data_IF_911909273485
#
_entry.id   IF_911909273485
#
_cell.length_a   1.000
_cell.length_b   1.000
_cell.length_c   1.000
_cell.angle_alpha   90.00
_cell.angle_beta   90.00
_cell.angle_gamma   90.00
#
_symmetry.space_group_name_H-M   'P 1'
#
loop_
_entity.id
_entity.type
_entity.pdbx_description
1 polymer ?
#
# COMPACT_ATOMS: atom_id res chain seq x y z
N UNK A 1 -61.74 21.84 -17.82
CA UNK A 1 -60.81 20.56 -18.35
C UNK A 1 -61.03 20.36 -16.73
N UNK A 2 -60.99 18.61 -16.42
CA UNK A 2 -61.42 18.27 -15.11
C UNK A 2 -60.17 18.21 -14.44
N UNK A 3 -60.25 18.88 -13.02
CA UNK A 3 -59.59 19.32 -11.93
C UNK A 3 -58.57 17.71 -11.83
N UNK A 4 -59.26 16.59 -11.68
CA UNK A 4 -58.44 14.94 -11.65
C UNK A 4 -57.60 14.88 -12.62
N UNK A 5 -57.83 15.43 -13.97
CA UNK A 5 -56.47 15.01 -15.12
C UNK A 5 -55.44 16.20 -15.01
N UNK A 6 -55.40 17.01 -14.31
CA UNK A 6 -54.40 17.87 -13.96
C UNK A 6 -53.59 17.08 -12.77
N UNK A 7 -54.38 16.56 -12.00
CA UNK A 7 -53.42 16.06 -10.64
C UNK A 7 -52.56 14.63 -11.32
N UNK A 8 -53.24 14.22 -12.01
CA UNK A 8 -53.19 12.86 -12.73
C UNK A 8 -51.81 13.13 -13.73
N UNK A 9 -52.22 14.41 -14.42
CA UNK A 9 -50.50 15.01 -15.23
C UNK A 9 -49.33 15.27 -14.16
N UNK A 10 -49.64 15.46 -12.90
CA UNK A 10 -48.88 16.26 -11.89
C UNK A 10 -48.07 14.73 -11.31
N UNK A 11 -48.84 13.62 -11.41
CA UNK A 11 -48.72 12.77 -10.93
C UNK A 11 -47.44 11.85 -11.43
N UNK A 12 -48.17 11.74 -12.87
CA UNK A 12 -46.76 11.71 -13.63
C UNK A 12 -46.04 11.90 -13.85
N UNK A 13 -45.83 13.62 -14.22
CA UNK A 13 -44.53 13.75 -14.36
C UNK A 13 -43.63 13.90 -13.14
N UNK A 14 -44.23 13.89 -11.80
CA UNK A 14 -43.75 13.73 -10.31
C UNK A 14 -42.60 11.82 -10.59
N UNK A 15 -43.41 10.90 -11.34
CA UNK A 15 -42.76 9.35 -11.20
C UNK A 15 -41.77 9.47 -12.13
N UNK A 16 -42.36 10.23 -13.28
CA UNK A 16 -40.94 10.39 -14.66
C UNK A 16 -39.61 10.58 -13.79
N UNK A 17 -40.05 12.07 -13.31
CA UNK A 17 -38.61 12.84 -13.01
C UNK A 17 -38.55 12.23 -11.79
N UNK A 18 -38.92 11.67 -10.63
CA UNK A 18 -38.04 10.86 -10.04
C UNK A 18 -37.16 9.65 -10.50
N UNK A 19 -37.67 8.59 -11.47
CA UNK A 19 -36.93 7.61 -11.85
C UNK A 19 -36.11 7.89 -12.60
N UNK A 20 -35.80 8.92 -13.36
CA UNK A 20 -34.67 9.74 -14.21
C UNK A 20 -33.99 9.91 -13.42
N UNK A 21 -33.91 10.43 -11.93
CA UNK A 21 -32.87 11.19 -10.83
C UNK A 21 -32.40 9.35 -10.17
N UNK A 22 -33.16 8.45 -10.59
CA UNK A 22 -32.68 7.27 -9.89
C UNK A 22 -31.52 6.32 -10.51
N UNK A 23 -31.91 6.77 -11.83
CA UNK A 23 -31.38 5.88 -13.19
C UNK A 23 -30.31 6.74 -13.50
N UNK A 24 -30.07 8.11 -13.42
CA UNK A 24 -28.92 8.94 -13.57
C UNK A 24 -28.11 9.22 -12.24
N UNK A 25 -28.30 8.47 -11.51
CA UNK A 25 -26.83 8.85 -10.44
C UNK A 25 -25.35 8.75 -10.75
N UNK A 26 -25.19 10.86 -10.30
CA UNK A 26 -23.98 10.54 -11.16
C UNK A 26 -22.82 9.65 -10.38
N UNK A 27 -22.28 8.56 -11.57
CA UNK A 27 -21.06 8.57 -11.76
C UNK A 27 -20.17 8.99 -11.28
N UNK A 28 -19.90 9.59 -9.67
CA UNK A 28 -18.39 9.75 -9.19
C UNK A 28 -17.08 9.40 -9.53
N UNK A 29 -16.73 10.15 -10.80
CA UNK A 29 -15.44 9.42 -11.35
C UNK A 29 -14.47 9.77 -10.42
N UNK A 30 -14.26 8.84 -9.41
CA UNK A 30 -12.73 9.16 -8.67
C UNK A 30 -11.56 8.99 -9.92
N UNK A 31 -10.75 10.06 -9.82
CA UNK A 31 -10.27 10.10 -10.15
C UNK A 31 -8.80 9.07 -10.21
N UNK A 32 -8.35 8.48 -10.84
CA UNK A 32 -7.22 7.65 -11.16
C UNK A 32 -6.11 8.28 -10.93
N UNK A 33 -5.50 8.35 -9.36
CA UNK A 33 -4.30 9.38 -9.12
C UNK A 33 -3.05 8.35 -9.26
N UNK A 34 -2.96 7.12 -9.96
CA UNK A 34 -1.51 6.45 -9.82
C UNK A 34 -0.39 7.23 -10.88
N UNK A 35 0.55 6.89 -10.14
CA UNK A 35 1.87 7.19 -11.14
C UNK A 35 2.13 6.22 -12.01
N UNK A 36 2.64 6.16 -13.23
CA UNK A 36 3.12 5.28 -14.29
C UNK A 36 4.53 5.57 -14.00
N UNK A 37 5.44 4.29 -13.69
CA UNK A 37 6.48 3.96 -13.38
C UNK A 37 7.09 3.03 -14.60
N UNK A 38 8.15 3.44 -15.31
CA UNK A 38 8.75 2.90 -16.53
C UNK A 38 9.90 1.85 -15.71
N UNK A 39 9.85 0.70 -15.56
CA UNK A 39 10.89 0.07 -15.09
C UNK A 39 11.31 -1.24 -16.40
N UNK A 40 12.58 -1.62 -16.06
CA UNK A 40 13.03 -2.73 -16.66
C UNK A 40 12.89 -4.02 -16.79
N UNK A 41 12.93 -5.14 -16.67
CA UNK A 41 12.65 -6.25 -16.25
C UNK A 41 13.29 -7.05 -15.31
N UNK A 42 14.70 -6.61 -14.72
CA UNK A 42 15.20 -6.40 -13.75
C UNK A 42 15.27 -5.58 -12.42
N UNK A 43 14.96 -4.68 -12.86
CA UNK A 43 14.34 -3.75 -12.02
C UNK A 43 12.67 -4.33 -11.31
N UNK A 44 11.86 -4.86 -11.67
CA UNK A 44 10.69 -4.99 -11.85
C UNK A 44 10.76 -6.67 -11.17
N UNK A 45 11.55 -6.97 -11.27
CA UNK A 45 12.13 -8.41 -10.80
C UNK A 45 12.76 -7.82 -9.22
N UNK A 46 13.60 -7.24 -9.37
CA UNK A 46 13.62 -6.28 -8.01
C UNK A 46 12.95 -5.90 -7.05
N UNK A 47 12.22 -5.52 -7.39
CA UNK A 47 10.73 -4.57 -6.20
C UNK A 47 9.72 -6.05 -6.43
N UNK A 48 9.90 -7.30 -7.07
CA UNK A 48 9.20 -8.33 -6.19
C UNK A 48 9.84 -8.83 -5.43
N UNK A 49 11.08 -9.30 -5.40
CA UNK A 49 11.92 -9.67 -4.80
C UNK A 49 11.70 -8.95 -3.43
N UNK A 50 11.94 -7.69 -3.50
CA UNK A 50 11.66 -6.59 -2.38
C UNK A 50 10.54 -7.01 -1.52
N UNK A 51 9.19 -7.00 -2.24
CA UNK A 51 8.37 -6.93 -1.38
C UNK A 51 8.08 -8.37 -0.69
N UNK A 52 8.64 -9.64 -1.57
CA UNK A 52 8.55 -11.07 -0.90
C UNK A 52 9.40 -11.41 0.63
N UNK A 53 10.40 -10.16 0.07
CA UNK A 53 11.63 -10.38 1.39
C UNK A 53 11.40 -9.63 3.04
N UNK A 54 10.61 -8.63 2.40
CA UNK A 54 9.85 -7.92 3.43
C UNK A 54 8.86 -8.59 4.11
N UNK A 55 8.11 -9.50 3.36
CA UNK A 55 6.85 -10.20 4.03
C UNK A 55 7.62 -11.51 4.52
N UNK A 56 8.66 -12.47 3.87
CA UNK A 56 9.55 -12.96 4.91
C UNK A 56 9.70 -12.66 6.37
N UNK A 57 10.48 -11.62 6.27
CA UNK A 57 11.18 -11.12 7.15
C UNK A 57 10.41 -10.92 8.15
N UNK A 58 9.18 -10.16 8.04
CA UNK A 58 7.65 -10.51 8.96
C UNK A 58 7.38 -11.71 9.67
N UNK A 59 7.14 -12.65 8.84
CA UNK A 59 7.02 -13.99 9.25
C UNK A 59 8.11 -14.45 9.80
N UNK A 60 9.19 -14.35 9.76
CA UNK A 60 10.42 -15.03 10.74
C UNK A 60 10.73 -14.57 11.77
N UNK A 61 10.28 -12.89 12.05
CA UNK A 61 10.20 -12.59 13.32
C UNK A 61 9.02 -12.75 14.00
N UNK A 62 8.18 -13.01 13.47
CA UNK A 62 6.62 -13.69 14.52
C UNK A 62 7.04 -14.80 14.92
N UNK A 63 8.03 -16.09 14.11
CA UNK A 63 8.34 -17.20 13.90
C UNK A 63 9.26 -17.52 15.26
N UNK A 64 10.30 -16.35 15.36
CA UNK A 64 11.16 -16.68 15.97
C UNK A 64 10.54 -15.78 17.45
N UNK A 65 9.92 -15.15 17.79
CA UNK A 65 8.93 -15.06 18.88
C UNK A 65 7.99 -16.07 19.22
N UNK A 66 7.46 -16.84 18.20
CA UNK A 66 6.55 -18.00 19.16
C UNK A 66 7.26 -18.96 19.32
N UNK A 67 8.59 -19.27 19.11
CA UNK A 67 9.48 -20.05 19.32
C UNK A 67 10.39 -19.68 20.23
N UNK A 68 10.32 -18.55 21.21
CA UNK A 68 10.84 -18.04 22.37
C UNK A 68 12.68 -17.72 21.32
N UNK A 69 12.22 -17.63 19.97
CA UNK A 69 14.39 -17.29 19.49
C UNK A 69 14.34 -16.05 19.03
N UNK A 70 14.42 -15.18 19.92
CA UNK A 70 14.67 -13.70 20.00
C UNK A 70 15.58 -13.31 19.20
N UNK A 71 17.00 -13.90 19.02
CA UNK A 71 18.24 -14.00 18.45
C UNK A 71 17.53 -14.20 16.96
N UNK A 72 16.74 -14.75 16.86
CA UNK A 72 16.37 -14.93 15.06
C UNK A 72 15.23 -13.74 14.77
N UNK A 73 13.95 -13.54 15.93
CA UNK A 73 13.48 -12.40 15.35
C UNK A 73 14.42 -11.36 15.23
N UNK A 74 15.27 -10.37 16.16
CA UNK A 74 16.40 -9.48 16.34
C UNK A 74 16.90 -9.71 14.28
N UNK A 75 17.87 -10.81 14.05
CA UNK A 75 18.43 -10.82 13.16
C UNK A 75 17.85 -10.08 11.66
N UNK A 76 16.48 -11.10 11.79
CA UNK A 76 15.49 -10.92 10.48
C UNK A 76 14.86 -9.08 10.45
N UNK A 77 14.92 -8.94 12.03
CA UNK A 77 14.44 -7.37 11.76
C UNK A 77 15.44 -6.49 11.42
N UNK A 78 16.79 -6.73 12.07
CA UNK A 78 18.15 -5.85 11.66
C UNK A 78 18.50 -5.70 10.33
N UNK A 79 18.69 -7.32 9.39
CA UNK A 79 18.72 -7.35 8.23
C UNK A 79 17.69 -6.65 7.32
N UNK A 80 16.63 -6.35 7.54
CA UNK A 80 15.55 -5.80 7.12
C UNK A 80 15.63 -4.26 7.13
N UNK A 81 16.05 -3.81 8.27
CA UNK A 81 17.05 -2.42 8.65
C UNK A 81 16.85 -1.64 7.40
N UNK A 82 17.97 -0.16 7.83
CA UNK A 82 17.95 0.83 7.00
C UNK A 82 19.56 0.28 6.57
N UNK A 83 20.34 -0.48 7.33
CA UNK A 83 21.56 -1.22 6.74
C UNK A 83 21.44 -1.79 5.17
N UNK A 84 20.11 -2.57 4.54
CA UNK A 84 19.79 -3.08 3.14
C UNK A 84 19.85 -1.96 2.61
N UNK A 85 19.62 -0.73 2.54
CA UNK A 85 19.24 0.56 1.95
C UNK A 85 20.91 0.79 1.83
N UNK A 86 21.57 0.93 2.48
CA UNK A 86 23.04 1.25 2.46
C UNK A 86 23.59 0.19 1.49
N UNK A 87 23.35 -1.13 1.64
CA UNK A 87 24.48 -2.09 0.89
C UNK A 87 23.36 -2.47 -1.14
N UNK A 88 22.53 -1.38 -1.08
CA UNK A 88 22.25 -1.35 -2.36
C UNK A 88 22.75 -1.47 -3.44
N UNK A 89 23.14 -2.55 -4.51
CA UNK A 89 24.03 -2.58 -5.58
C UNK A 89 23.33 -1.22 -6.52
N UNK A 90 24.23 -1.20 -7.84
CA UNK A 90 24.08 -0.41 -9.14
C UNK A 90 22.70 -0.06 -9.48
N UNK A 91 22.47 -1.45 -9.57
CA UNK A 91 21.04 -1.88 -10.62
C UNK A 91 20.27 -1.13 -9.68
N UNK A 92 20.20 -1.61 -8.14
CA UNK A 92 19.59 -0.76 -7.08
C UNK A 92 18.97 0.38 -7.14
N UNK A 93 20.22 1.08 -6.84
CA UNK A 93 20.13 2.57 -6.78
C UNK A 93 19.57 3.30 -8.52
N UNK A 94 19.73 2.41 -9.17
CA UNK A 94 19.06 2.82 -10.17
C UNK A 94 17.18 2.87 -10.20
N UNK A 95 17.07 1.80 -9.81
CA UNK A 95 15.42 1.88 -9.62
C UNK A 95 15.04 3.01 -8.36
N UNK A 96 15.69 2.83 -7.18
CA UNK A 96 15.76 4.66 -6.42
C UNK A 96 15.62 5.66 -7.55
N UNK A 97 15.72 5.70 -8.05
CA UNK A 97 16.08 7.17 -9.46
C UNK A 97 14.58 7.23 -9.98
N UNK A 98 14.11 6.26 -10.04
CA UNK A 98 12.95 6.29 -10.48
C UNK A 98 11.72 6.04 -9.92
N UNK A 99 11.45 6.41 -8.83
CA UNK A 99 10.60 6.22 -7.29
C UNK A 99 10.12 7.30 -7.23
N UNK A 100 8.83 7.86 -6.96
CA UNK A 100 7.99 9.23 -6.49
C UNK A 100 9.30 9.02 -5.28
N UNK A 101 9.20 10.99 -4.86
CA UNK A 101 9.13 10.85 -3.70
C UNK A 101 8.68 10.19 -2.67
N UNK A 102 7.16 10.24 -2.34
CA UNK A 102 6.59 9.63 -1.21
C UNK A 102 6.83 8.36 -1.38
N UNK A 103 7.09 7.76 -2.23
CA UNK A 103 7.01 6.08 -2.41
C UNK A 103 8.30 5.57 -1.59
N UNK A 104 9.67 7.02 -2.14
CA UNK A 104 11.03 6.19 -1.44
C UNK A 104 10.59 6.41 0.05
N UNK A 105 10.03 7.67 0.34
CA UNK A 105 10.11 8.10 1.91
C UNK A 105 9.27 6.83 2.17
N UNK A 106 8.44 6.30 2.30
CA UNK A 106 7.44 4.73 2.20
C UNK A 106 8.52 4.01 2.58
N UNK A 107 9.06 3.37 1.44
CA UNK A 107 10.04 2.59 1.97
C UNK A 107 10.77 2.70 2.91
N UNK A 108 11.75 3.80 2.81
CA UNK A 108 12.79 4.32 3.95
C UNK A 108 12.40 4.04 4.93
N UNK A 109 11.00 4.65 5.59
CA UNK A 109 10.47 4.22 7.01
C UNK A 109 9.73 3.58 7.34
N UNK A 110 9.80 2.54 6.54
CA UNK A 110 9.41 1.28 6.63
C UNK A 110 11.00 0.29 7.12
N UNK A 111 12.04 0.46 6.97
CA UNK A 111 13.20 -0.23 6.75
C UNK A 111 13.42 0.71 8.47
N UNK A 112 13.38 2.10 8.67
CA UNK A 112 13.82 2.55 9.75
C UNK A 112 12.49 2.04 10.73
N UNK A 113 11.61 1.38 10.62
CA UNK A 113 10.44 0.92 11.67
C UNK A 113 11.26 -0.19 11.70
N UNK A 114 11.53 -1.69 10.91
CA UNK A 114 12.50 -2.64 11.19
C UNK A 114 13.66 -2.39 12.11
N UNK A 115 14.50 -1.42 12.21
CA UNK A 115 15.29 -1.20 13.00
C UNK A 115 15.21 -0.85 14.23
N UNK A 116 13.77 0.02 14.32
CA UNK A 116 12.77 0.24 15.84
C UNK A 116 12.76 -1.39 16.52
N UNK A 117 11.93 -2.19 15.67
CA UNK A 117 11.70 -3.16 16.27
C UNK A 117 12.82 -4.16 16.61
N UNK A 118 13.84 -4.24 15.98
CA UNK A 118 14.82 -4.55 16.49
C UNK A 118 15.45 -4.47 17.65
N UNK A 119 15.13 -3.42 18.41
CA UNK A 119 15.60 -2.41 19.04
C UNK A 119 14.94 -3.27 20.59
N UNK A 120 13.41 -2.59 19.86
CA UNK A 120 12.57 -3.47 20.90
C UNK A 120 12.46 -5.02 21.05
N UNK A 121 12.77 -5.45 20.32
CA UNK A 121 13.01 -7.31 20.69
C UNK A 121 13.51 -7.75 21.55
N UNK A 122 15.15 -6.59 21.75
CA UNK A 122 15.86 -6.80 22.61
C UNK A 122 15.29 -6.82 24.39
N UNK A 123 14.06 -5.87 24.45
CA UNK A 123 13.44 -5.89 25.41
C UNK A 123 12.83 -7.23 25.96
N UNK A 124 12.62 -8.04 24.94
CA UNK A 124 11.54 -9.68 25.44
C UNK A 124 10.32 -8.94 25.64
N UNK A 125 9.63 -7.94 25.96
CA UNK A 125 8.67 -7.83 25.83
C UNK A 125 7.31 -7.74 24.99
N UNK A 126 6.72 -9.30 25.18
CA UNK A 126 6.15 -9.28 24.00
C UNK A 126 4.62 -8.48 23.91
N UNK A 127 4.34 -7.45 24.28
CA UNK A 127 2.76 -6.88 24.26
C UNK A 127 3.95 -5.35 23.45
N UNK A 128 5.23 -5.21 24.01
CA UNK A 128 5.88 -4.22 23.20
C UNK A 128 5.88 -4.27 21.87
N UNK A 129 6.59 -5.84 21.39
CA UNK A 129 7.07 -6.40 20.42
C UNK A 129 6.09 -6.43 19.46
N UNK A 130 5.02 -6.84 19.81
CA UNK A 130 3.48 -7.36 19.55
C UNK A 130 3.14 -5.61 18.58
N UNK A 131 2.79 -4.78 19.66
CA UNK A 131 2.12 -3.29 19.11
C UNK A 131 3.19 -2.51 17.92
N UNK A 132 4.50 -2.86 18.12
CA UNK A 132 5.59 -2.58 17.25
C UNK A 132 5.46 -3.34 15.64
N UNK A 133 5.11 -4.19 15.91
CA UNK A 133 5.08 -5.33 14.26
C UNK A 133 3.45 -4.95 13.96
N UNK A 134 2.57 -4.80 14.39
CA UNK A 134 1.11 -4.11 13.99
C UNK A 134 1.20 -3.10 13.30
N UNK A 135 2.39 -1.75 13.85
CA UNK A 135 2.33 -0.75 13.02
C UNK A 135 3.45 -0.83 11.82
N UNK A 136 4.14 -1.77 11.96
CA UNK A 136 5.16 -2.18 10.68
C UNK A 136 4.51 -3.15 9.51
N UNK A 137 3.79 -4.07 9.94
CA UNK A 137 2.71 -4.51 9.14
C UNK A 137 1.85 -3.51 8.30
N UNK A 138 1.30 -2.44 9.08
CA UNK A 138 0.85 -1.47 8.65
C UNK A 138 1.28 -1.02 7.23
N UNK A 139 2.46 -0.39 7.45
CA UNK A 139 3.40 0.36 6.27
C UNK A 139 3.66 -0.76 5.18
N UNK A 140 4.52 -2.23 5.43
CA UNK A 140 4.77 -3.40 4.80
C UNK A 140 3.46 -3.51 3.66
N UNK A 141 2.55 -3.73 4.10
CA UNK A 141 1.08 -3.93 3.40
C UNK A 141 0.71 -2.54 2.59
N UNK A 142 0.84 -1.43 2.97
CA UNK A 142 0.25 -0.50 2.19
C UNK A 142 1.52 -0.49 1.37
N UNK A 143 2.52 -0.59 1.34
CA UNK A 143 4.17 -0.69 0.22
C UNK A 143 3.42 -1.69 -1.01
N UNK A 144 2.86 -2.60 -0.20
CA UNK A 144 2.40 -3.66 -1.36
C UNK A 144 1.32 -3.39 -2.00
N UNK A 145 0.38 -3.02 -1.66
CA UNK A 145 -0.55 -2.46 -2.11
C UNK A 145 -0.94 -0.92 -2.88
N UNK A 146 0.02 -0.37 -2.72
CA UNK A 146 0.17 0.98 -3.22
C UNK A 146 1.49 0.72 -4.85
N UNK A 147 2.03 -0.33 -4.79
CA UNK A 147 2.99 -0.98 -5.88
C UNK A 147 2.02 -1.88 -6.95
N UNK A 148 0.48 -1.87 -7.07
CA UNK A 148 -0.37 -2.33 -7.45
C UNK A 148 -0.21 -2.71 -8.90
N UNK A 149 -0.02 -3.86 -9.28
CA UNK A 149 0.20 -4.28 -10.82
C UNK A 149 -1.01 -4.35 -11.90
N UNK A 150 -0.45 -2.79 -12.64
CA UNK A 150 -2.25 -3.22 -13.80
C UNK A 150 -1.77 -3.95 -14.80
N UNK A 151 -1.93 -5.29 -15.09
CA UNK A 151 -1.85 -5.64 -16.34
C UNK A 151 -2.97 -5.43 -17.59
N UNK A 152 -2.00 -4.47 -18.36
CA UNK A 152 -2.88 -3.65 -19.42
C UNK A 152 -1.99 -4.35 -20.70
N UNK A 153 -2.83 -5.84 -21.62
CA UNK A 153 -1.98 -5.76 -23.02
C UNK A 153 -0.70 -6.27 -23.18
N UNK A 154 -0.31 -7.48 -21.92
CA UNK A 154 1.28 -7.85 -22.14
C UNK A 154 2.37 -6.78 -22.26
N UNK A 155 1.89 -5.76 -21.90
CA UNK A 155 3.14 -4.50 -21.66
C UNK A 155 2.48 -4.17 -20.18
N UNK A 156 3.69 -4.60 -19.24
CA UNK A 156 3.60 -4.39 -17.72
C UNK A 156 3.78 -2.81 -17.43
N UNK A 157 2.72 -2.21 -16.59
CA UNK A 157 2.79 -0.65 -16.77
C UNK A 157 2.66 -0.98 -14.78
N UNK A 158 3.76 -0.39 -14.21
CA UNK A 158 3.73 -0.25 -12.80
C UNK A 158 3.21 1.46 -12.23
N UNK A 159 2.19 0.91 -11.53
CA UNK A 159 1.43 2.36 -11.01
C UNK A 159 1.70 2.12 -9.14
N UNK A 160 1.82 3.43 -8.86
CA UNK A 160 2.34 3.88 -8.06
C UNK A 160 0.43 4.55 -7.35
N UNK A 161 0.10 4.29 -6.22
CA UNK A 161 -0.96 5.04 -5.64
C UNK A 161 -0.26 5.77 -4.58
N UNK A 162 -0.56 7.45 -4.95
CA UNK A 162 -0.20 8.67 -3.60
C UNK A 162 -1.42 8.87 -2.94
N UNK A 163 -2.18 8.72 -2.99
CA UNK A 163 -3.18 9.18 -2.42
C UNK A 163 -3.55 8.39 -1.30
N UNK A 164 -2.61 7.89 -0.66
CA UNK A 164 -2.73 7.51 1.14
C UNK A 164 -1.71 8.28 1.88
N UNK A 165 -0.97 8.96 1.13
CA UNK A 165 -0.18 10.31 1.79
C UNK A 165 -1.36 11.28 2.21
N UNK A 166 -2.21 11.94 1.52
CA UNK A 166 -2.73 13.17 1.32
C UNK A 166 -3.77 13.57 2.61
N UNK A 167 -3.67 12.36 3.41
CA UNK A 167 -4.92 12.48 4.58
C UNK A 167 -4.55 12.21 6.01
N UNK A 168 -2.81 12.49 6.49
CA UNK A 168 -3.05 12.75 7.87
C UNK A 168 -2.45 14.04 8.21
N UNK A 169 -3.02 15.38 7.94
CA UNK A 169 -2.92 16.70 8.38
C UNK A 169 -4.15 16.50 9.64
#
# INVERSE_FOLDING_TARGET
MNRNWMRAFLFFYFFVFSACFFVCKPKTKIEDRRVVIFLTKEERELVLREMRELLRSVHMIIYGISMGDYDLAYLYAKSSGMEMVNKLSAVEKTLLLKLPGDFKKLGFETHKQFDELAEVIKSRENQKIMNNLANLLSGVFLAMILTAFKLKNRKLKFFVLLDFFEKND
#
